data_IF_706905021963
#
_entry.id   IF_706905021963
#
_cell.length_a   1.000
_cell.length_b   1.000
_cell.length_c   1.000
_cell.angle_alpha   90.00
_cell.angle_beta   90.00
_cell.angle_gamma   90.00
#
_symmetry.space_group_name_H-M   'P 1'
#
loop_
_entity.id
_entity.type
_entity.pdbx_description
1 polymer ?
#
# COMPACT_ATOMS: atom_id res chain seq x y z
N UNK A 1 68.60 -15.35 45.59
CA UNK A 1 68.75 -14.58 46.84
C UNK A 1 67.55 -13.72 46.96
N UNK A 2 66.71 -14.48 47.60
CA UNK A 2 65.19 -13.64 48.31
C UNK A 2 64.13 -13.20 47.30
N UNK A 3 63.16 -12.79 47.24
CA UNK A 3 62.29 -12.79 47.86
C UNK A 3 61.77 -11.61 47.86
N UNK A 4 60.35 -11.06 47.16
CA UNK A 4 58.74 -11.55 47.85
C UNK A 4 57.81 -11.16 47.01
N UNK A 5 56.96 -12.10 47.21
CA UNK A 5 55.84 -12.03 46.35
C UNK A 5 54.73 -11.16 47.30
N UNK A 6 54.20 -10.04 46.94
CA UNK A 6 53.23 -9.44 47.20
C UNK A 6 51.91 -9.34 46.69
N UNK A 7 51.30 -10.29 47.70
CA UNK A 7 49.74 -10.52 46.80
C UNK A 7 49.03 -9.32 46.78
N UNK A 8 48.43 -9.03 45.91
CA UNK A 8 47.21 -7.43 45.99
C UNK A 8 45.77 -8.33 46.35
N UNK A 9 45.53 -7.68 47.51
CA UNK A 9 44.22 -7.90 47.94
C UNK A 9 43.17 -7.84 47.52
N UNK A 10 42.30 -8.84 46.88
CA UNK A 10 41.01 -8.65 46.05
C UNK A 10 40.21 -8.46 47.13
N UNK A 11 40.11 -6.77 47.34
CA UNK A 11 38.61 -6.35 48.06
C UNK A 11 37.36 -6.99 47.37
N UNK A 12 36.65 -8.12 48.08
CA UNK A 12 35.55 -8.58 47.46
C UNK A 12 34.08 -7.23 47.42
N UNK A 13 34.15 -6.34 46.54
CA UNK A 13 33.27 -4.84 46.87
C UNK A 13 31.89 -5.96 47.09
N UNK A 14 31.16 -5.84 48.05
CA UNK A 14 30.00 -6.36 48.70
C UNK A 14 29.05 -5.20 48.22
N UNK A 15 28.15 -5.69 47.06
CA UNK A 15 27.17 -4.62 46.58
C UNK A 15 25.69 -4.81 47.90
N UNK A 16 25.35 -4.17 48.21
CA UNK A 16 24.46 -4.46 49.18
C UNK A 16 22.87 -4.04 48.14
N UNK A 17 22.71 -5.18 47.86
CA UNK A 17 21.33 -5.15 47.18
C UNK A 17 20.33 -4.94 48.23
N UNK A 18 19.97 -3.52 48.04
CA UNK A 18 18.81 -3.25 49.06
C UNK A 18 17.86 -3.56 48.50
N UNK A 19 17.32 -4.68 48.62
CA UNK A 19 16.50 -5.66 48.81
C UNK A 19 14.95 -4.66 49.10
N UNK A 20 14.91 -3.83 49.81
CA UNK A 20 13.32 -2.87 50.16
C UNK A 20 13.46 -1.80 49.04
N UNK A 21 14.68 -1.11 48.09
CA UNK A 21 14.36 -0.17 46.95
C UNK A 21 14.50 -1.07 46.18
N UNK A 22 14.81 -2.41 45.70
CA UNK A 22 13.95 -2.71 44.47
C UNK A 22 12.76 -3.39 44.97
N UNK A 23 12.11 -3.81 46.23
CA UNK A 23 10.61 -4.01 46.38
C UNK A 23 9.76 -2.89 45.97
N UNK A 24 10.28 -1.92 46.43
CA UNK A 24 9.26 -0.61 46.33
C UNK A 24 9.12 0.00 45.00
N UNK A 25 10.34 0.12 44.23
CA UNK A 25 10.36 -0.09 42.74
C UNK A 25 9.72 -1.10 41.79
N UNK A 26 9.17 -2.35 42.47
CA UNK A 26 8.73 -3.60 41.98
C UNK A 26 7.31 -3.28 42.07
N UNK A 27 6.81 -2.37 43.37
CA UNK A 27 5.36 -2.06 43.89
C UNK A 27 5.22 -0.81 43.09
N UNK A 28 6.17 -0.12 42.55
CA UNK A 28 5.59 1.25 41.95
C UNK A 28 5.43 0.63 40.31
N UNK A 29 6.20 0.02 39.67
CA UNK A 29 5.69 -0.88 38.08
C UNK A 29 4.47 -1.28 38.30
N UNK A 30 3.78 -2.17 39.28
CA UNK A 30 2.58 -2.66 39.19
C UNK A 30 1.80 -1.64 39.55
N UNK A 31 1.71 -0.81 40.48
CA UNK A 31 1.20 0.46 41.01
C UNK A 31 0.28 0.92 39.50
N UNK A 32 1.19 1.31 38.04
CA UNK A 32 0.82 1.52 37.07
C UNK A 32 -0.59 0.86 36.69
N UNK A 33 -1.72 1.68 36.53
CA UNK A 33 -2.57 1.35 35.92
C UNK A 33 -2.35 1.43 34.41
N UNK A 34 -3.10 -0.47 34.01
CA UNK A 34 -2.94 -0.77 32.95
C UNK A 34 -3.41 0.29 31.89
N UNK A 35 -3.01 0.83 31.08
CA UNK A 35 -3.45 1.42 30.32
C UNK A 35 -3.83 1.17 29.36
N UNK A 36 -4.95 0.78 29.28
CA UNK A 36 -6.07 0.10 27.85
C UNK A 36 -5.81 0.51 26.76
N UNK A 37 -4.78 0.55 26.37
CA UNK A 37 -4.82 1.07 25.06
C UNK A 37 -6.28 0.82 24.16
N UNK A 38 -7.00 1.59 23.81
CA UNK A 38 -8.26 0.69 23.43
C UNK A 38 -7.26 0.52 21.88
N UNK A 39 -7.23 -1.12 21.43
CA UNK A 39 -6.99 -1.25 20.58
C UNK A 39 -8.59 -0.92 19.42
N UNK A 40 -8.23 0.54 18.30
CA UNK A 40 -9.15 0.37 17.34
C UNK A 40 -9.10 -0.61 16.23
N UNK A 41 -10.41 -1.34 16.37
CA UNK A 41 -10.69 -2.27 15.50
C UNK A 41 -11.42 -1.71 14.56
N UNK A 42 -10.14 -1.62 13.57
CA UNK A 42 -10.63 -1.62 12.04
C UNK A 42 -11.93 -2.45 11.32
N UNK A 43 -12.96 -1.86 10.92
CA UNK A 43 -13.82 -2.75 10.26
C UNK A 43 -14.56 -1.96 8.67
N UNK A 44 -14.22 -0.62 8.79
CA UNK A 44 -15.02 -0.19 7.64
C UNK A 44 -14.47 0.41 6.56
N UNK A 45 -14.66 0.36 5.59
CA UNK A 45 -14.14 1.02 4.19
C UNK A 45 -13.23 2.05 4.76
N UNK A 46 -13.89 3.27 5.01
CA UNK A 46 -13.19 4.47 5.40
C UNK A 46 -11.87 4.72 6.28
N UNK A 47 -11.91 3.29 7.43
CA UNK A 47 -11.22 3.28 8.61
C UNK A 47 -9.61 2.54 7.90
N UNK A 48 -9.66 1.46 6.90
CA UNK A 48 -9.10 0.58 6.25
C UNK A 48 -8.06 1.21 5.07
N UNK A 49 -9.04 2.54 4.61
CA UNK A 49 -8.69 3.61 3.30
C UNK A 49 -7.65 4.80 4.15
N UNK A 50 -8.14 5.19 5.45
CA UNK A 50 -7.44 5.79 6.47
C UNK A 50 -5.64 5.05 6.59
N UNK A 51 -5.54 3.41 6.53
CA UNK A 51 -4.36 3.36 6.73
C UNK A 51 -3.08 3.14 5.71
N UNK A 52 -4.02 3.49 4.26
CA UNK A 52 -3.49 3.48 2.75
C UNK A 52 -2.57 4.99 3.02
N UNK A 53 -1.37 4.74 2.73
CA UNK A 53 -0.56 5.94 2.92
C UNK A 53 0.52 5.98 1.59
N UNK A 54 0.92 7.09 1.37
CA UNK A 54 2.13 7.33 0.43
C UNK A 54 3.68 7.46 0.97
N UNK A 55 4.16 6.55 0.82
CA UNK A 55 5.71 6.22 1.40
C UNK A 55 6.33 7.37 0.42
N UNK A 56 7.51 8.33 1.08
CA UNK A 56 8.49 8.89 0.02
C UNK A 56 9.56 8.25 -0.71
N UNK A 57 9.70 7.30 -0.28
CA UNK A 57 10.81 5.94 -0.92
C UNK A 57 9.82 5.01 -0.85
N UNK A 58 9.25 4.16 -2.26
CA UNK A 58 8.51 3.20 -1.88
C UNK A 58 9.22 2.20 -2.28
N UNK A 59 8.92 1.06 -1.44
CA UNK A 59 9.39 -0.13 -1.51
C UNK A 59 8.53 -1.33 -1.93
N UNK A 60 8.79 -2.15 -2.69
CA UNK A 60 8.01 -3.72 -2.99
C UNK A 60 6.97 -3.62 -1.87
N UNK A 61 7.33 -3.77 -0.79
CA UNK A 61 6.47 -4.33 0.64
C UNK A 61 5.46 -3.05 1.31
N UNK A 62 6.39 -1.73 1.24
CA UNK A 62 5.06 -0.74 1.42
C UNK A 62 4.07 -0.85 0.00
N UNK A 63 4.58 -0.99 -1.25
CA UNK A 63 3.17 -1.41 -2.15
C UNK A 63 2.22 -1.92 -1.66
N UNK A 64 2.72 -3.86 -1.44
CA UNK A 64 2.02 -4.67 -1.11
C UNK A 64 1.17 -4.39 -0.03
N UNK A 65 1.89 -3.60 0.84
CA UNK A 65 0.99 -3.04 2.16
C UNK A 65 -0.34 -2.65 1.97
N UNK A 66 -0.26 -1.40 0.92
CA UNK A 66 -1.12 -0.47 0.55
C UNK A 66 -1.87 -1.01 -0.48
N UNK A 67 -1.84 -2.06 -1.09
CA UNK A 67 -2.36 -3.12 -1.94
C UNK A 67 -3.50 -3.71 -0.81
N UNK A 68 -2.75 -4.45 0.40
CA UNK A 68 -3.91 -5.23 1.00
C UNK A 68 -4.63 -4.47 1.75
N UNK A 69 -4.29 -3.15 2.39
CA UNK A 69 -5.02 -2.09 3.26
C UNK A 69 -6.37 -1.46 2.13
N UNK A 70 -5.83 -1.45 0.58
CA UNK A 70 -6.73 -0.94 -0.31
C UNK A 70 -8.17 -2.19 -0.26
N UNK A 71 -7.69 -3.03 -0.85
CA UNK A 71 -8.07 -4.68 -1.04
C UNK A 71 -9.43 -4.59 0.38
N UNK A 72 -8.74 -4.57 1.84
CA UNK A 72 -9.85 -4.76 2.54
C UNK A 72 -11.05 -3.50 3.01
N UNK A 73 -10.78 -2.15 2.34
CA UNK A 73 -11.07 -1.63 2.48
C UNK A 73 -12.33 -1.43 0.89
N UNK A 74 -12.43 -2.85 0.09
CA UNK A 74 -13.16 -2.96 -0.79
C UNK A 74 -14.01 -3.85 -0.55
N UNK A 75 -13.99 -4.88 0.37
CA UNK A 75 -14.82 -5.95 1.20
C UNK A 75 -15.09 -5.54 1.88
N UNK A 76 -14.45 -4.57 2.87
CA UNK A 76 -15.70 -4.52 4.13
C UNK A 76 -16.54 -3.49 3.93
N UNK A 77 -17.61 -3.37 5.08
CA UNK A 77 -18.81 -2.39 5.17
C UNK A 77 -18.44 -0.33 5.25
N UNK A 78 -19.25 0.04 4.68
CA UNK A 78 -19.46 1.81 4.68
C UNK A 78 -19.48 1.68 6.22
N UNK A 79 -18.58 2.85 6.73
CA UNK A 79 -19.03 3.32 7.72
C UNK A 79 -20.20 4.06 7.73
N UNK A 80 -21.25 4.77 9.53
CA UNK A 80 -22.20 5.47 9.08
C UNK A 80 -22.32 6.80 8.34
N UNK A 81 -22.76 7.54 8.00
CA UNK A 81 -22.38 8.60 7.03
C UNK A 81 -21.78 9.90 8.01
N UNK A 82 -22.27 9.74 9.13
CA UNK A 82 -21.12 10.82 9.95
C UNK A 82 -20.11 10.65 10.39
N UNK A 83 -19.33 9.89 9.74
CA UNK A 83 -17.61 9.21 9.79
C UNK A 83 -17.38 9.10 8.10
N UNK A 84 -18.64 9.96 7.48
CA UNK A 84 -17.89 10.01 6.05
C UNK A 84 -16.17 10.90 5.38
N UNK A 85 -15.24 10.34 4.95
CA UNK A 85 -15.08 11.62 4.51
C UNK A 85 -15.04 12.65 3.94
N UNK A 86 -16.88 12.78 3.70
CA UNK A 86 -17.30 14.24 2.88
C UNK A 86 -18.45 14.42 3.94
N UNK A 87 -18.77 15.84 3.99
CA UNK A 87 -19.92 16.38 4.69
C UNK A 87 -21.24 15.87 3.65
N UNK A 88 -22.13 15.13 5.04
CA UNK A 88 -23.32 14.31 3.98
C UNK A 88 -24.38 14.67 5.26
N UNK A 89 -25.68 15.54 4.33
CA UNK A 89 -26.75 16.11 4.77
C UNK A 89 -27.82 15.25 4.27
N UNK A 90 -28.03 14.50 3.04
CA UNK A 90 -29.04 13.81 2.59
C UNK A 90 -28.69 12.43 2.09
N UNK A 91 -29.58 11.37 2.15
CA UNK A 91 -29.66 10.12 1.42
C UNK A 91 -28.94 10.25 -0.02
N UNK A 92 -29.13 11.18 -0.78
CA UNK A 92 -28.41 11.13 -2.41
C UNK A 92 -26.70 11.36 -2.27
N UNK A 93 -26.67 12.57 -1.56
CA UNK A 93 -25.71 12.97 -1.00
C UNK A 93 -24.43 11.52 -0.97
N UNK A 94 -25.39 10.51 0.47
CA UNK A 94 -24.57 9.56 0.58
C UNK A 94 -24.35 8.26 -0.41
N UNK A 95 -25.44 8.26 -1.31
CA UNK A 95 -25.49 7.28 -2.43
C UNK A 95 -23.89 7.76 -3.61
N UNK A 96 -24.05 9.03 -3.72
CA UNK A 96 -23.10 9.33 -4.78
C UNK A 96 -21.67 9.17 -4.38
N UNK A 97 -21.36 9.43 -2.43
CA UNK A 97 -20.31 9.46 -2.28
C UNK A 97 -19.83 7.98 -1.99
N UNK A 98 -20.56 6.83 -2.29
CA UNK A 98 -19.89 5.17 -2.14
C UNK A 98 -19.56 5.59 -3.01
N UNK A 99 -20.47 5.95 -4.50
CA UNK A 99 -19.60 5.60 -5.57
C UNK A 99 -18.29 6.33 -6.10
N UNK A 100 -18.18 7.50 -5.71
CA UNK A 100 -16.87 8.28 -5.67
C UNK A 100 -16.11 7.82 -4.69
N UNK A 101 -16.13 7.02 -3.47
CA UNK A 101 -15.38 6.05 -2.89
C UNK A 101 -14.71 4.64 -3.33
N UNK A 102 -15.36 4.32 -3.67
CA UNK A 102 -15.85 3.32 -4.93
C UNK A 102 -14.65 3.56 -6.05
N UNK A 103 -15.45 4.34 -6.68
CA UNK A 103 -14.16 4.21 -7.83
C UNK A 103 -12.93 5.19 -7.41
N UNK A 104 -12.47 5.89 -6.46
CA UNK A 104 -11.47 5.90 -6.03
C UNK A 104 -10.35 5.35 -5.73
N UNK A 105 -10.77 4.11 -4.52
CA UNK A 105 -10.18 3.09 -4.24
C UNK A 105 -9.90 2.57 -5.57
N UNK A 106 -10.66 1.84 -6.45
CA UNK A 106 -10.23 1.70 -7.80
C UNK A 106 -8.88 1.96 -8.16
N UNK A 107 -8.91 3.46 -8.17
CA UNK A 107 -7.67 4.49 -8.90
C UNK A 107 -6.42 4.18 -8.35
N UNK A 108 -6.80 3.91 -6.93
CA UNK A 108 -5.40 3.52 -5.86
C UNK A 108 -5.04 2.20 -6.43
N UNK A 109 -5.87 1.32 -6.72
CA UNK A 109 -5.22 0.16 -6.35
C UNK A 109 -4.41 -0.28 -8.07
N UNK A 110 -4.74 0.61 -8.96
CA UNK A 110 -4.33 0.46 -10.51
C UNK A 110 -2.96 1.47 -10.24
N UNK A 111 -2.72 2.28 -9.31
CA UNK A 111 -1.40 3.21 -8.87
C UNK A 111 -0.57 1.85 -8.47
N UNK A 112 -1.42 1.43 -7.25
CA UNK A 112 -0.43 0.41 -6.49
C UNK A 112 0.11 -0.68 -7.31
N UNK A 113 -0.74 -1.40 -8.15
CA UNK A 113 -0.15 -2.68 -8.90
C UNK A 113 0.78 -2.03 -10.52
N UNK A 114 0.50 -0.71 -10.80
CA UNK A 114 1.15 0.17 -11.50
C UNK A 114 2.79 0.00 -11.17
N UNK A 115 3.34 0.59 -9.49
CA UNK A 115 4.36 1.12 -8.82
C UNK A 115 4.99 -0.86 -8.50
N UNK A 116 4.24 -1.78 -8.28
CA UNK A 116 4.55 -2.61 -8.02
C UNK A 116 4.92 -4.03 -9.31
N UNK A 117 4.14 -3.24 -10.59
CA UNK A 117 5.03 -4.21 -11.91
C UNK A 117 6.26 -3.53 -12.06
N UNK A 118 6.32 -2.45 -11.89
CA UNK A 118 7.28 -1.67 -12.57
C UNK A 118 8.57 -2.16 -11.91
N UNK A 119 8.57 -2.55 -10.33
CA UNK A 119 9.39 -3.17 -9.85
C UNK A 119 10.43 -4.30 -10.53
N UNK A 120 9.26 -5.19 -11.10
CA UNK A 120 9.57 -6.82 -11.83
C UNK A 120 10.18 -6.50 -13.43
N UNK A 121 9.50 -5.42 -13.83
CA UNK A 121 9.15 -4.91 -14.99
C UNK A 121 11.27 -4.48 -15.61
N UNK A 122 11.30 -5.85 -16.06
CA UNK A 122 12.82 -5.59 -17.12
C UNK A 122 12.39 -4.52 -18.62
N UNK A 123 12.78 -3.11 -18.34
CA UNK A 123 12.59 -1.86 -19.37
C UNK A 123 13.65 -2.56 -20.86
N UNK A 124 14.28 -3.15 -20.64
CA UNK A 124 15.18 -3.85 -21.54
C UNK A 124 15.60 -5.24 -21.96
N UNK A 125 16.17 -5.59 -22.79
CA UNK A 125 17.11 -6.48 -22.99
C UNK A 125 18.69 -6.47 -23.12
N UNK A 126 18.89 -6.61 -22.66
CA UNK A 126 20.74 -6.61 -22.74
C UNK A 126 21.35 -7.85 -23.32
N UNK A 127 22.42 -7.80 -24.05
CA UNK A 127 23.16 -9.40 -24.44
C UNK A 127 23.72 -9.84 -23.15
N UNK A 128 24.44 -9.32 -22.25
CA UNK A 128 24.75 -9.47 -21.26
C UNK A 128 23.63 -9.57 -19.90
N UNK A 129 22.43 -9.96 -20.12
CA UNK A 129 21.51 -10.38 -19.60
C UNK A 129 21.60 -11.87 -20.02
N UNK A 130 21.74 -12.59 -21.22
CA UNK A 130 21.54 -13.93 -21.74
C UNK A 130 21.91 -14.92 -20.83
N UNK A 131 22.70 -14.56 -19.77
CA UNK A 131 23.14 -15.95 -18.91
C UNK A 131 21.60 -15.66 -17.58
N UNK A 132 20.96 -14.89 -17.53
CA UNK A 132 19.74 -14.69 -16.25
C UNK A 132 18.67 -14.54 -17.24
N UNK A 133 18.39 -15.02 -18.36
CA UNK A 133 17.17 -15.27 -19.11
C UNK A 133 16.09 -15.53 -18.25
N UNK A 134 15.64 -17.12 -18.01
CA UNK A 134 15.13 -17.17 -17.34
C UNK A 134 14.48 -16.76 -16.54
N UNK A 135 15.39 -15.78 -15.27
CA UNK A 135 15.08 -15.29 -14.35
C UNK A 135 14.20 -13.88 -14.92
N UNK A 136 14.98 -13.54 -15.97
CA UNK A 136 14.27 -12.12 -16.54
C UNK A 136 12.71 -12.27 -17.01
N UNK A 137 12.78 -13.50 -17.68
CA UNK A 137 11.36 -13.74 -18.28
C UNK A 137 10.73 -13.99 -16.88
N UNK A 138 10.80 -14.38 -15.89
CA UNK A 138 9.75 -14.72 -14.91
C UNK A 138 9.53 -13.43 -13.83
N UNK A 139 10.79 -12.62 -13.97
CA UNK A 139 10.62 -11.23 -13.23
C UNK A 139 9.11 -10.46 -14.33
N UNK A 140 9.31 -10.44 -15.90
CA UNK A 140 8.16 -9.87 -17.03
C UNK A 140 7.08 -10.65 -16.80
N UNK A 141 7.07 -11.93 -16.21
CA UNK A 141 5.49 -12.21 -16.20
C UNK A 141 4.69 -11.85 -14.76
N UNK A 142 5.81 -11.78 -13.99
CA UNK A 142 4.97 -11.05 -12.49
C UNK A 142 4.52 -9.65 -12.86
N UNK A 143 5.36 -8.45 -13.19
CA UNK A 143 5.10 -7.59 -14.08
C UNK A 143 3.37 -7.51 -14.72
N UNK A 144 3.55 -8.33 -16.04
CA UNK A 144 2.41 -8.57 -16.71
C UNK A 144 1.12 -9.01 -15.80
N UNK A 145 1.10 -9.77 -14.50
CA UNK A 145 0.34 -9.94 -13.94
C UNK A 145 -0.09 -9.05 -13.02
N UNK A 146 0.64 -8.26 -12.57
CA UNK A 146 0.16 -6.80 -11.88
C UNK A 146 -0.39 -5.70 -12.92
N UNK A 147 0.33 -5.72 -14.35
CA UNK A 147 -0.28 -4.95 -15.08
C UNK A 147 -1.96 -5.60 -15.47
N UNK A 148 -2.22 -6.76 -15.86
CA UNK A 148 -3.25 -6.97 -15.87
C UNK A 148 -4.42 -7.21 -14.66
N UNK A 149 -3.81 -7.14 -13.26
CA UNK A 149 -4.54 -6.66 -12.16
C UNK A 149 -4.97 -5.31 -12.67
N UNK A 150 -4.04 -4.65 -12.73
CA UNK A 150 -4.54 -3.00 -12.89
C UNK A 150 -5.90 -2.91 -13.39
N UNK A 151 -5.47 -3.76 -14.98
CA UNK A 151 -6.84 -3.53 -16.04
C UNK A 151 -7.88 -4.02 -15.26
N UNK A 152 -8.17 -5.19 -14.89
CA UNK A 152 -9.39 -5.05 -13.83
C UNK A 152 -9.71 -4.28 -12.90
N UNK A 153 -9.62 -3.54 -12.09
CA UNK A 153 -9.63 -2.64 -11.36
C UNK A 153 -10.05 -1.18 -12.26
N UNK A 154 -9.36 -1.34 -13.27
CA UNK A 154 -9.61 -0.37 -13.95
C UNK A 154 -11.21 -0.18 -14.72
N UNK A 155 -11.95 -1.43 -14.81
CA UNK A 155 -13.03 -1.89 -15.05
C UNK A 155 -13.95 -1.33 -14.16
N UNK A 156 -13.48 -1.92 -13.05
CA UNK A 156 -13.98 -1.60 -11.68
C UNK A 156 -14.30 0.12 -11.35
N UNK A 157 -13.49 0.58 -11.77
CA UNK A 157 -13.51 2.57 -11.63
C UNK A 157 -13.71 3.20 -12.41
N UNK A 158 -14.21 2.73 -13.71
CA UNK A 158 -14.97 3.25 -15.01
C UNK A 158 -16.75 3.19 -14.78
N UNK A 159 -17.08 2.11 -13.90
CA UNK A 159 -18.22 1.44 -13.92
C UNK A 159 -18.97 2.42 -12.21
N UNK A 160 -17.99 2.43 -11.78
CA UNK A 160 -18.25 3.43 -10.36
C UNK A 160 -18.30 5.05 -10.92
N UNK A 161 -17.14 5.41 -11.67
CA UNK A 161 -17.63 6.91 -12.24
C UNK A 161 -19.12 7.02 -12.89
N UNK A 162 -19.11 5.84 -14.30
CA UNK A 162 -20.35 6.27 -14.59
C UNK A 162 -21.15 6.36 -13.48
N UNK A 163 -21.49 5.48 -12.22
CA UNK A 163 -22.57 5.82 -11.56
C UNK A 163 -22.13 6.93 -11.05
N UNK A 164 -21.16 7.87 -10.22
CA UNK A 164 -21.39 8.60 -9.64
C UNK A 164 -21.72 10.26 -10.44
N UNK A 165 -21.61 9.93 -11.88
CA UNK A 165 -22.41 11.07 -12.59
C UNK A 165 -23.59 10.50 -12.85
N UNK A 166 -24.46 9.78 -12.64
CA UNK A 166 -25.71 9.72 -12.98
C UNK A 166 -26.06 11.23 -13.06
N UNK A 167 -27.31 11.32 -13.91
CA UNK A 167 -27.81 12.66 -14.20
C UNK A 167 -28.35 13.38 -13.25
N UNK A 168 -28.92 12.01 -11.53
CA UNK A 168 -29.18 12.34 -10.74
C UNK A 168 -28.52 13.57 -9.48
N UNK A 169 -27.27 13.14 -9.58
CA UNK A 169 -26.17 13.83 -8.72
C UNK A 169 -25.39 14.90 -9.27
N UNK A 170 -26.27 15.45 -10.37
CA UNK A 170 -25.79 16.81 -11.28
C UNK A 170 -25.38 18.09 -10.80
N UNK A 171 -26.72 18.15 -9.30
CA UNK A 171 -25.86 19.45 -8.76
C UNK A 171 -25.53 19.37 -7.42
N UNK A 172 -25.42 18.16 -7.55
CA UNK A 172 -24.86 17.67 -5.70
C UNK A 172 -23.00 17.71 -6.29
N UNK A 173 -22.30 18.19 -5.13
CA UNK A 173 -20.67 18.45 -4.93
C UNK A 173 -20.65 17.83 -4.03
N UNK A 174 -19.65 17.43 -3.95
CA UNK A 174 -18.89 16.76 -2.28
C UNK A 174 -17.76 17.61 -2.23
N UNK A 175 -17.49 18.55 -1.71
CA UNK A 175 -16.18 19.66 -1.73
C UNK A 175 -15.46 18.93 -0.91
N UNK A 176 -15.13 18.24 -0.06
CA UNK A 176 -14.15 17.78 0.70
C UNK A 176 -13.75 16.20 0.19
N UNK A 177 -14.21 15.89 -1.36
CA UNK A 177 -13.58 14.76 -1.96
C UNK A 177 -14.18 15.14 -3.41
N UNK A 178 -13.44 16.74 -3.43
CA UNK A 178 -13.56 17.32 -5.00
C UNK A 178 -12.87 16.63 -5.66
N UNK A 179 -11.62 16.53 -5.42
CA UNK A 179 -10.55 15.34 -6.48
C UNK A 179 -11.23 14.67 -6.76
N UNK A 180 -12.38 13.23 -6.17
CA UNK A 180 -12.90 12.30 -6.44
C UNK A 180 -13.89 12.43 -7.78
N UNK A 181 -14.36 13.89 -7.42
CA UNK A 181 -15.24 14.25 -8.59
C UNK A 181 -14.67 14.32 -9.78
N UNK A 182 -13.54 14.99 -9.68
CA UNK A 182 -12.57 15.59 -10.67
C UNK A 182 -12.28 14.40 -11.59
N UNK A 183 -11.86 13.64 -10.70
CA UNK A 183 -11.37 12.16 -10.98
C UNK A 183 -12.73 11.22 -12.16
N UNK A 184 -13.85 11.41 -11.26
CA UNK A 184 -14.97 10.82 -12.01
C UNK A 184 -15.31 11.43 -13.53
N UNK A 185 -15.03 13.02 -13.45
CA UNK A 185 -15.05 13.70 -14.75
C UNK A 185 -14.11 13.30 -15.47
N UNK A 186 -12.48 13.30 -15.12
CA UNK A 186 -11.61 13.04 -15.90
C UNK A 186 -11.71 11.65 -16.58
N UNK A 187 -12.30 10.52 -16.11
CA UNK A 187 -12.45 9.19 -16.58
C UNK A 187 -13.61 9.39 -17.49
N UNK A 188 -14.69 10.08 -17.35
CA UNK A 188 -15.92 10.49 -18.66
C UNK A 188 -15.63 11.13 -19.96
N UNK A 189 -14.19 12.10 -19.30
CA UNK A 189 -14.30 12.84 -20.81
C UNK A 189 -13.05 12.22 -21.38
N UNK A 190 -12.27 11.11 -21.11
CA UNK A 190 -11.03 10.20 -21.44
C UNK A 190 -9.34 10.81 -20.98
N UNK A 191 -9.85 11.78 -20.37
CA UNK A 191 -8.60 12.90 -19.96
C UNK A 191 -7.67 12.00 -18.76
N UNK A 192 -8.11 11.08 -17.96
CA UNK A 192 -7.93 10.02 -16.97
C UNK A 192 -8.51 8.65 -17.78
N UNK A 193 -7.04 8.04 -18.54
CA UNK A 193 -7.35 6.59 -19.09
C UNK A 193 -6.39 5.34 -18.81
N UNK A 194 -6.32 5.06 -17.91
CA UNK A 194 -5.35 3.76 -17.17
C UNK A 194 -5.16 2.45 -18.39
N UNK A 195 -6.47 2.48 -18.93
CA UNK A 195 -6.31 1.46 -19.95
C UNK A 195 -5.44 1.56 -21.15
N UNK A 196 -5.56 2.84 -21.58
CA UNK A 196 -4.51 3.04 -22.66
C UNK A 196 -2.92 3.39 -22.02
N UNK A 197 -2.25 3.65 -20.75
CA UNK A 197 -1.46 3.71 -20.00
C UNK A 197 -0.55 2.28 -20.11
N UNK A 198 -1.76 1.38 -19.13
CA UNK A 198 -0.95 0.08 -18.82
C UNK A 198 -1.41 -0.84 -20.20
N UNK A 199 -2.19 -0.46 -21.20
CA UNK A 199 -2.24 -1.55 -22.37
C UNK A 199 -0.73 -0.98 -23.34
N UNK A 200 0.49 0.26 -23.29
CA UNK A 200 1.36 0.82 -23.49
C UNK A 200 2.37 -0.37 -23.21
N UNK A 201 2.57 -0.14 -21.56
CA UNK A 201 3.20 -0.91 -20.62
C UNK A 201 3.34 -2.46 -20.93
N UNK A 202 1.51 -3.07 -21.21
CA UNK A 202 1.89 -4.34 -21.14
C UNK A 202 2.50 -4.65 -23.34
N UNK A 203 2.79 -3.65 -24.16
CA UNK A 203 2.81 -4.08 -25.62
C UNK A 203 4.59 -3.75 -25.24
N UNK A 204 5.15 -2.42 -23.99
CA UNK A 204 6.67 -2.59 -24.41
C UNK A 204 7.01 -3.73 -23.32
N UNK A 205 6.48 -4.86 -22.57
CA UNK A 205 6.59 -5.57 -21.98
C UNK A 205 6.97 -6.84 -22.85
N UNK A 206 5.75 -7.10 -23.54
CA UNK A 206 5.48 -8.36 -24.36
C UNK A 206 7.23 -8.09 -25.67
N UNK A 207 7.23 -6.65 -25.87
CA UNK A 207 8.45 -6.65 -27.34
C UNK A 207 9.76 -7.03 -26.01
N UNK A 208 9.75 -6.88 -24.85
CA UNK A 208 10.99 -7.59 -24.33
C UNK A 208 11.42 -8.83 -24.17
N UNK A 209 9.40 -9.62 -23.30
CA UNK A 209 10.11 -10.70 -23.42
C UNK A 209 10.43 -11.29 -24.63
N UNK A 210 10.22 -11.03 -26.07
CA UNK A 210 10.31 -11.38 -26.73
C UNK A 210 12.13 -11.18 -27.37
N UNK A 211 12.68 -10.43 -27.08
CA UNK A 211 13.93 -9.88 -27.17
C UNK A 211 14.52 -11.24 -26.07
N UNK A 212 13.86 -11.52 -25.22
CA UNK A 212 14.72 -12.41 -23.58
C UNK A 212 14.52 -13.79 -25.07
N UNK A 213 13.48 -14.38 -24.90
CA UNK A 213 12.68 -15.50 -25.43
C UNK A 213 13.63 -15.96 -26.99
N UNK A 214 14.40 -15.24 -27.67
CA UNK A 214 15.13 -14.67 -28.80
C UNK A 214 16.81 -14.97 -28.61
N UNK A 215 17.14 -14.98 -27.19
CA UNK A 215 18.67 -14.94 -26.55
C UNK A 215 18.94 -16.50 -26.79
N UNK A 216 20.04 -17.06 -27.01
CA UNK A 216 20.54 -18.17 -27.57
C UNK A 216 22.39 -17.67 -26.48
N UNK A 217 23.13 -19.11 -26.67
CA UNK A 217 24.33 -19.20 -26.17
C UNK A 217 25.18 -18.46 -26.97
N UNK A 218 24.52 -18.01 -28.38
CA UNK A 218 25.69 -17.91 -29.39
C UNK A 218 25.04 -15.80 -29.33
N UNK A 219 24.26 -15.32 -28.52
CA UNK A 219 23.78 -13.38 -28.90
C UNK A 219 24.64 -13.33 -27.45
N UNK A 220 25.76 -13.90 -26.80
CA UNK A 220 26.46 -13.41 -25.22
C UNK A 220 27.72 -12.89 -26.61
#
# INVERSE_FOLDING_TARGET
>A
MECFAESADIQKVKYPVNLRLSAVFMVLLLSLPALSGGAYYVQYKEQYYKLYHLHYIQYPDDTMENIYWLEKALKADFANPLYALALIEDKTQWEKYRYLFMMHINLKLIEQYLYLGNKWNKRNAYFYNAPWKEQNLESLKTAETCYKTALYYWKDAKEWADKALDKRFRFINLERVQNWEDEAGRIADGTLNYEKIIGRELDLLEKVRQKFQAMDENTY
#
